data_IF_611366896678
#
_entry.id   IF_611366896678
#
_cell.length_a   1.000
_cell.length_b   1.000
_cell.length_c   1.000
_cell.angle_alpha   90.00
_cell.angle_beta   90.00
_cell.angle_gamma   90.00
#
_symmetry.space_group_name_H-M   'P 1'
#
loop_
_entity.id
_entity.type
_entity.pdbx_description
1 polymer ?
#
# COMPACT_ATOMS: atom_id res chain seq x y z
N UNK A 1 15.38 20.04 -22.31
CA UNK A 1 16.04 18.80 -21.58
C UNK A 1 16.29 18.78 -20.64
N UNK A 2 16.93 20.11 -19.33
CA UNK A 2 16.49 20.20 -18.12
C UNK A 2 14.85 19.79 -17.70
N UNK A 3 13.82 20.05 -18.46
CA UNK A 3 13.12 19.65 -17.75
C UNK A 3 12.34 18.26 -17.41
N UNK A 4 12.80 17.56 -18.42
CA UNK A 4 12.61 16.06 -18.94
C UNK A 4 13.39 15.16 -18.18
N UNK A 5 14.50 15.64 -17.65
CA UNK A 5 15.48 14.70 -16.97
C UNK A 5 14.41 14.05 -15.10
N UNK A 6 13.69 15.05 -14.82
CA UNK A 6 13.16 14.54 -13.37
C UNK A 6 12.05 13.24 -13.98
N UNK A 7 11.24 13.37 -14.94
CA UNK A 7 9.82 12.43 -15.77
C UNK A 7 10.69 11.05 -16.32
N UNK A 8 11.94 11.38 -16.74
CA UNK A 8 12.56 9.99 -16.73
C UNK A 8 13.43 9.28 -15.93
N UNK A 9 13.79 9.64 -14.62
CA UNK A 9 13.78 9.49 -13.51
C UNK A 9 12.35 8.25 -12.62
N UNK A 10 11.47 8.89 -12.85
CA UNK A 10 10.06 8.55 -12.69
C UNK A 10 9.66 7.23 -13.79
N UNK A 11 9.94 7.80 -14.60
CA UNK A 11 9.28 6.54 -15.64
C UNK A 11 10.56 5.43 -15.62
N UNK A 12 12.14 5.55 -15.51
CA UNK A 12 13.07 4.60 -14.92
C UNK A 12 12.54 3.66 -13.91
N UNK A 13 12.02 4.88 -12.68
CA UNK A 13 11.81 3.82 -11.46
C UNK A 13 10.57 3.03 -11.34
N UNK A 14 9.51 3.21 -12.22
CA UNK A 14 8.16 2.21 -13.36
C UNK A 14 8.85 1.06 -13.10
N UNK A 15 9.66 1.62 -14.63
CA UNK A 15 10.52 0.37 -15.17
C UNK A 15 11.22 -0.69 -14.15
N UNK A 16 12.07 -0.11 -13.44
CA UNK A 16 12.64 -0.71 -12.15
C UNK A 16 11.58 -1.89 -11.60
N UNK A 17 10.41 -1.33 -11.10
CA UNK A 17 9.37 -1.94 -10.53
C UNK A 17 8.87 -3.12 -11.31
N UNK A 18 8.69 -2.70 -12.39
CA UNK A 18 8.28 -4.24 -13.64
C UNK A 18 9.18 -5.06 -13.68
N UNK A 19 10.49 -4.82 -14.06
CA UNK A 19 11.82 -5.61 -14.23
C UNK A 19 11.72 -6.30 -13.03
N UNK A 20 11.65 -6.04 -11.75
CA UNK A 20 11.48 -6.89 -10.33
C UNK A 20 10.39 -7.68 -9.71
N UNK A 21 9.29 -7.08 -10.44
CA UNK A 21 8.27 -8.49 -10.51
C UNK A 21 8.17 -9.66 -11.50
N UNK A 22 8.68 -8.99 -12.48
CA UNK A 22 9.01 -9.98 -13.69
C UNK A 22 10.53 -10.96 -13.30
N UNK A 23 11.20 -10.83 -12.76
CA UNK A 23 11.96 -11.50 -12.16
C UNK A 23 11.87 -12.58 -10.68
N UNK A 24 10.58 -11.36 -9.89
CA UNK A 24 9.91 -12.70 -9.35
C UNK A 24 9.41 -14.17 -9.63
N UNK A 25 8.82 -13.82 -11.10
CA UNK A 25 7.91 -14.35 -11.73
C UNK A 25 8.80 -15.31 -12.64
N UNK A 26 9.91 -15.09 -12.95
CA UNK A 26 10.97 -15.76 -13.58
C UNK A 26 11.68 -16.75 -12.76
N UNK A 27 12.09 -16.47 -11.41
CA UNK A 27 12.26 -17.38 -10.23
C UNK A 27 11.34 -18.34 -9.69
N UNK A 28 9.90 -18.36 -9.73
CA UNK A 28 8.94 -19.13 -9.50
C UNK A 28 8.89 -19.94 -10.41
N UNK A 29 8.83 -19.80 -12.04
CA UNK A 29 8.96 -20.35 -13.03
C UNK A 29 10.41 -21.09 -12.70
N UNK A 30 10.98 -20.96 -11.89
CA UNK A 30 12.10 -21.73 -12.33
C UNK A 30 13.40 -21.33 -13.44
N UNK A 31 12.93 -20.13 -14.50
CA UNK A 31 13.75 -19.44 -15.48
C UNK A 31 15.12 -18.53 -14.94
N UNK A 32 16.00 -19.21 -14.03
CA UNK A 32 16.84 -18.54 -13.52
C UNK A 32 17.54 -18.00 -14.79
N UNK A 33 18.38 -17.60 -15.53
CA UNK A 33 19.04 -17.02 -16.78
C UNK A 33 17.74 -15.89 -16.89
N UNK A 34 17.14 -15.80 -17.70
CA UNK A 34 16.14 -14.41 -17.63
C UNK A 34 16.01 -13.65 -16.35
N UNK A 35 15.33 -14.18 -15.16
CA UNK A 35 15.20 -13.26 -14.12
C UNK A 35 16.93 -12.66 -13.62
N UNK A 36 18.26 -13.33 -13.89
CA UNK A 36 19.08 -12.60 -13.85
C UNK A 36 19.93 -11.23 -14.94
N UNK A 37 19.04 -11.62 -16.10
CA UNK A 37 18.83 -10.03 -16.87
C UNK A 37 18.01 -9.47 -16.47
N UNK A 38 16.68 -9.70 -16.19
CA UNK A 38 15.57 -8.66 -15.12
C UNK A 38 16.06 -7.94 -13.97
N UNK A 39 17.30 -8.89 -13.31
CA UNK A 39 17.16 -8.26 -12.13
C UNK A 39 18.38 -7.19 -12.33
N UNK A 40 19.45 -7.45 -13.02
CA UNK A 40 20.31 -6.45 -13.57
C UNK A 40 19.40 -5.09 -14.24
N UNK A 41 18.61 -4.61 -15.45
CA UNK A 41 17.88 -3.67 -15.24
C UNK A 41 17.17 -3.31 -14.30
N UNK A 42 16.98 -3.97 -13.25
CA UNK A 42 16.31 -3.46 -12.12
C UNK A 42 17.63 -2.51 -11.41
N UNK A 43 18.41 -3.20 -11.17
CA UNK A 43 19.84 -2.60 -10.29
C UNK A 43 20.36 -1.55 -11.23
N UNK A 44 20.18 -1.37 -12.82
CA UNK A 44 20.62 -0.21 -13.68
C UNK A 44 19.39 0.70 -13.35
N UNK A 45 18.38 0.66 -13.79
CA UNK A 45 16.95 1.62 -13.47
C UNK A 45 16.76 1.97 -12.26
N UNK A 46 16.60 1.28 -11.25
CA UNK A 46 17.07 1.48 -9.79
C UNK A 46 17.54 2.69 -9.41
N UNK A 47 19.09 2.63 -9.84
CA UNK A 47 20.56 2.89 -9.54
C UNK A 47 19.88 4.43 -10.15
N UNK A 48 19.51 4.59 -11.15
CA UNK A 48 19.08 5.81 -12.20
C UNK A 48 17.97 6.84 -11.59
N UNK A 49 17.14 6.39 -10.77
CA UNK A 49 16.23 5.96 -10.00
C UNK A 49 15.88 7.05 -8.59
N UNK A 50 16.58 6.09 -8.46
CA UNK A 50 17.00 6.20 -6.70
C UNK A 50 18.37 6.83 -6.45
N UNK A 51 19.08 5.84 -6.89
CA UNK A 51 20.68 5.99 -6.39
C UNK A 51 21.34 6.94 -6.63
N UNK A 52 21.15 7.63 -7.67
CA UNK A 52 21.38 9.20 -8.27
C UNK A 52 21.20 10.41 -7.62
N UNK A 53 19.42 10.45 -7.36
CA UNK A 53 19.20 11.55 -6.94
C UNK A 53 19.41 11.56 -5.20
N UNK A 54 19.59 10.31 -4.66
CA UNK A 54 19.99 10.26 -3.36
C UNK A 54 21.64 10.36 -2.82
N UNK A 55 22.32 10.52 -4.35
CA UNK A 55 23.69 10.37 -3.48
C UNK A 55 23.80 12.08 -3.79
N UNK A 56 22.81 12.92 -5.05
CA UNK A 56 22.95 13.96 -5.73
C UNK A 56 22.81 15.03 -4.25
N UNK A 57 21.62 14.21 -3.29
CA UNK A 57 21.28 14.99 -1.97
C UNK A 57 22.41 14.70 -1.00
N UNK A 58 22.47 13.65 -0.60
CA UNK A 58 24.05 13.69 0.02
C UNK A 58 25.06 14.25 0.36
N UNK A 59 25.37 14.53 -0.89
CA UNK A 59 26.85 15.63 -1.49
C UNK A 59 25.99 17.21 -1.12
N UNK A 60 25.05 17.58 -1.86
CA UNK A 60 24.22 18.75 -1.17
C UNK A 60 24.59 19.26 0.68
N UNK A 61 23.84 18.16 1.47
CA UNK A 61 23.87 18.28 2.60
C UNK A 61 25.40 18.77 3.19
N UNK A 62 26.15 17.40 2.30
CA UNK A 62 27.43 17.42 3.08
C UNK A 62 28.00 19.15 2.79
N UNK A 63 28.15 19.43 1.33
CA UNK A 63 28.20 21.25 0.93
C UNK A 63 27.40 21.91 2.23
N UNK A 64 26.35 21.54 2.54
CA UNK A 64 25.85 22.64 3.34
C UNK A 64 26.66 23.02 4.78
N UNK A 65 26.49 21.70 4.97
CA UNK A 65 27.63 20.98 6.31
C UNK A 65 28.77 22.12 6.71
N UNK A 66 29.61 21.45 5.44
CA UNK A 66 31.05 22.15 4.84
C UNK A 66 31.14 23.39 4.79
N UNK A 67 30.32 23.90 3.95
CA UNK A 67 29.99 25.52 3.96
C UNK A 67 29.64 26.15 5.39
N UNK A 68 28.80 25.85 6.31
CA UNK A 68 28.62 26.22 7.92
C UNK A 68 29.91 26.09 8.62
N UNK A 69 30.86 24.84 8.27
CA UNK A 69 31.95 24.50 9.26
C UNK A 69 32.87 25.97 9.06
N UNK A 70 33.10 25.79 7.65
CA UNK A 70 33.86 27.49 6.89
C UNK A 70 33.37 28.71 7.25
N UNK A 71 31.90 28.58 7.70
CA UNK A 71 31.77 29.90 8.35
C UNK A 71 32.40 29.87 9.80
N UNK A 72 31.86 29.53 10.39
CA UNK A 72 32.53 29.13 11.88
C UNK A 72 33.95 29.40 11.82
N UNK A 73 34.36 28.72 11.19
CA UNK A 73 36.02 28.40 10.99
C UNK A 73 36.53 29.85 10.18
N UNK A 74 35.87 30.96 9.26
CA UNK A 74 36.25 32.24 9.58
C UNK A 74 35.73 32.95 10.13
N UNK A 75 34.96 33.31 11.26
CA UNK A 75 34.55 34.39 12.36
C UNK A 75 35.39 33.65 13.46
N UNK A 76 35.83 32.21 13.99
CA UNK A 76 37.14 32.15 14.76
C UNK A 76 38.03 32.67 14.08
N UNK A 77 38.48 33.01 13.17
CA UNK A 77 40.03 32.98 12.60
C UNK A 77 40.11 34.89 12.81
N UNK A 78 38.81 35.40 12.73
CA UNK A 78 38.53 37.16 12.62
C UNK A 78 38.64 37.54 14.01
N UNK A 79 37.97 36.62 14.77
CA UNK A 79 37.91 36.85 16.38
C UNK A 79 39.11 36.68 16.61
N UNK A 80 40.01 35.92 16.36
CA UNK A 80 41.91 35.28 16.61
C UNK A 80 42.39 36.61 16.35
N UNK A 81 42.30 37.34 14.90
CA UNK A 81 42.87 38.41 14.46
C UNK A 81 42.52 39.99 15.11
N UNK A 82 41.81 39.73 15.79
CA UNK A 82 41.06 40.81 16.81
C UNK A 82 40.77 42.08 15.83
N UNK A 83 39.85 41.67 14.72
CA UNK A 83 38.70 42.00 13.82
C UNK A 83 37.54 41.56 14.27
N UNK A 84 36.72 42.52 14.82
CA UNK A 84 35.20 42.56 15.48
C UNK A 84 34.69 42.74 14.46
N UNK A 85 34.86 43.47 13.44
CA UNK A 85 34.28 43.66 12.45
C UNK A 85 33.46 42.70 11.12
N UNK A 86 34.71 41.91 10.75
CA UNK A 86 34.56 40.52 10.61
C UNK A 86 34.34 39.37 11.00
N UNK A 87 34.47 39.21 12.31
CA UNK A 87 34.07 38.54 13.58
C UNK A 87 32.65 38.22 13.48
N UNK A 88 32.16 39.40 13.59
CA UNK A 88 30.05 39.59 13.39
C UNK A 88 29.62 39.83 12.08
N UNK A 89 30.57 39.56 11.00
CA UNK A 89 29.88 39.96 10.05
C UNK A 89 29.04 38.92 9.09
N UNK A 90 27.40 39.30 8.98
CA UNK A 90 26.59 37.80 8.33
C UNK A 90 26.95 37.57 7.59
N UNK A 91 27.29 35.52 7.95
CA UNK A 91 28.02 34.63 7.14
C UNK A 91 26.86 34.72 5.72
N UNK A 92 27.96 34.36 4.45
CA UNK A 92 27.14 34.27 2.84
C UNK A 92 26.26 33.23 3.03
N UNK A 93 25.16 33.64 2.23
CA UNK A 93 23.63 32.93 2.42
C UNK A 93 24.35 31.38 1.94
N UNK A 94 23.50 30.35 2.73
CA UNK A 94 23.56 28.95 1.53
C UNK A 94 23.01 28.73 0.41
N UNK A 95 23.09 27.83 -0.58
CA UNK A 95 23.00 27.74 -1.62
C UNK A 95 21.58 27.28 -1.34
N UNK A 96 20.09 28.15 -1.86
CA UNK A 96 18.97 27.66 -1.91
C UNK A 96 18.61 26.61 -2.52
N UNK A 97 18.00 25.95 -2.15
CA UNK A 97 17.64 24.34 -1.79
C UNK A 97 16.76 24.38 -3.68
N UNK A 98 16.99 23.97 -3.87
CA UNK A 98 15.94 23.57 -5.76
C UNK A 98 15.10 22.88 -5.37
N UNK A 99 13.46 23.74 -5.54
CA UNK A 99 12.37 23.17 -5.41
C UNK A 99 11.84 21.77 -6.33
N UNK A 100 11.45 20.76 -5.39
CA UNK A 100 11.29 19.93 -6.64
C UNK A 100 9.32 20.63 -7.16
N UNK A 101 9.41 20.01 -8.66
CA UNK A 101 7.98 20.36 -8.98
C UNK A 101 6.77 19.52 -8.74
N UNK A 102 5.61 19.72 -8.13
CA UNK A 102 4.73 19.29 -7.96
C UNK A 102 4.37 18.16 -8.48
N UNK A 103 4.30 18.50 -10.28
CA UNK A 103 4.00 17.69 -11.42
C UNK A 103 4.88 16.26 -11.52
N UNK A 104 6.26 16.23 -11.19
CA UNK A 104 6.99 15.02 -10.76
C UNK A 104 6.45 14.64 -9.03
N UNK A 105 6.30 15.00 -8.71
CA UNK A 105 5.71 13.81 -7.34
C UNK A 105 4.59 13.35 -7.91
N UNK A 106 3.58 14.16 -8.75
CA UNK A 106 1.95 13.25 -8.99
C UNK A 106 2.49 12.26 -9.86
N UNK A 107 3.53 12.48 -10.79
CA UNK A 107 3.52 11.68 -11.89
C UNK A 107 4.38 10.18 -11.09
N UNK A 108 5.54 10.00 -10.40
CA UNK A 108 5.93 9.51 -9.28
C UNK A 108 4.78 8.64 -8.29
N UNK A 109 3.85 9.25 -7.68
CA UNK A 109 2.80 8.32 -7.42
C UNK A 109 1.55 7.77 -8.58
N UNK A 110 1.70 8.22 -9.40
CA UNK A 110 0.74 7.81 -10.99
C UNK A 110 1.20 6.43 -10.73
N UNK A 111 2.89 6.27 -11.14
CA UNK A 111 3.97 5.09 -12.19
C UNK A 111 3.73 4.06 -10.45
N UNK A 112 3.89 4.45 -9.65
CA UNK A 112 3.75 3.59 -8.46
C UNK A 112 2.64 2.38 -8.31
N UNK A 113 1.37 3.30 -8.22
CA UNK A 113 -0.08 3.00 -8.30
C UNK A 113 -0.07 1.93 -9.63
N UNK A 114 0.39 2.85 -10.84
CA UNK A 114 0.32 1.63 -12.45
C UNK A 114 1.20 0.44 -12.10
N UNK A 115 2.79 0.58 -11.15
CA UNK A 115 3.12 -0.68 -11.48
C UNK A 115 2.32 -1.74 -10.36
N UNK A 116 1.77 -1.20 -8.81
CA UNK A 116 1.14 -1.99 -8.10
C UNK A 116 -0.38 -2.78 -8.16
N UNK A 117 -1.28 -1.79 -9.34
CA UNK A 117 -1.59 -2.18 -10.09
C UNK A 117 -1.91 -3.81 -11.24
N UNK A 118 -0.39 -3.71 -11.70
CA UNK A 118 0.32 -4.12 -12.58
C UNK A 118 0.29 -5.89 -11.87
N UNK A 119 1.11 -5.48 -10.39
CA UNK A 119 1.03 -6.78 -9.52
C UNK A 119 -0.24 -7.58 -8.99
N UNK A 120 -0.84 -6.29 -8.52
CA UNK A 120 -2.05 -6.85 -7.96
C UNK A 120 -2.83 -7.97 -9.13
N UNK A 121 -3.37 -6.91 -10.02
CA UNK A 121 -3.98 -8.18 -11.59
C UNK A 121 -3.22 -9.24 -11.68
N UNK A 122 -2.05 -9.54 -11.51
CA UNK A 122 -1.08 -10.83 -11.85
C UNK A 122 -0.67 -11.42 -11.26
N UNK A 123 -1.25 -11.34 -9.74
CA UNK A 123 -1.55 -12.63 -8.22
C UNK A 123 -3.17 -12.69 -8.13
N UNK A 124 -4.06 -11.84 -9.07
CA UNK A 124 -5.09 -12.23 -9.28
C UNK A 124 -6.20 -13.38 -9.75
N UNK A 125 -4.92 -12.87 -11.35
CA UNK A 125 -5.48 -13.91 -12.45
C UNK A 125 -5.25 -15.49 -12.01
N UNK A 126 -4.31 -15.71 -11.04
CA UNK A 126 -3.84 -16.93 -10.73
C UNK A 126 -4.72 -17.79 -9.30
N UNK A 127 -6.22 -17.19 -9.43
CA UNK A 127 -7.29 -17.99 -8.93
C UNK A 127 -8.34 -18.35 -9.66
N UNK A 128 -8.28 -17.92 -10.56
CA UNK A 128 -9.69 -18.63 -11.56
C UNK A 128 -9.26 -20.42 -11.72
N UNK A 129 -9.76 -21.05 -11.88
CA UNK A 129 -10.23 -22.12 -11.88
C UNK A 129 -9.60 -22.56 -13.34
N UNK A 130 -9.11 -23.43 -14.25
CA UNK A 130 -8.68 -23.90 -15.32
C UNK A 130 -10.40 -24.14 -15.78
N UNK A 131 -10.52 -23.23 -16.90
CA UNK A 131 -11.91 -23.37 -17.59
C UNK A 131 -11.23 -24.18 -18.79
N UNK A 132 -11.85 -25.52 -18.89
CA UNK A 132 -11.47 -26.62 -20.21
C UNK A 132 -11.60 -26.19 -21.12
N UNK A 133 -11.04 -25.08 -22.10
CA UNK A 133 -11.20 -24.24 -23.45
C UNK A 133 -10.39 -25.32 -24.07
N UNK A 134 -10.34 -26.42 -24.19
CA UNK A 134 -9.50 -26.77 -25.44
C UNK A 134 -9.87 -26.68 -26.77
N UNK A 135 -9.61 -25.47 -27.14
CA UNK A 135 -10.38 -25.07 -28.85
C UNK A 135 -9.33 -23.73 -29.33
N UNK A 136 -8.20 -25.20 -30.26
CA UNK A 136 -7.45 -24.27 -31.30
C UNK A 136 -7.79 -25.25 -32.51
N UNK A 137 -8.22 -24.98 -33.46
CA UNK A 137 -7.76 -23.97 -34.43
C UNK A 137 -8.27 -23.18 -35.42
N UNK A 138 -8.52 -22.54 -35.95
CA UNK A 138 -9.21 -21.98 -37.53
C UNK A 138 -10.04 -22.22 -38.02
N UNK A 139 -10.67 -21.14 -39.18
CA UNK A 139 -11.63 -20.57 -39.92
C UNK A 139 -11.99 -21.64 -41.13
N UNK A 140 -13.29 -21.55 -41.53
CA UNK A 140 -14.00 -22.00 -43.09
C UNK A 140 -14.86 -21.20 -43.18
N UNK A 141 -15.29 -20.69 -44.45
CA UNK A 141 -16.44 -19.98 -45.18
C UNK A 141 -17.15 -20.38 -46.26
N UNK A 142 -17.99 -20.80 -46.53
CA UNK A 142 -19.46 -21.33 -47.83
C UNK A 142 -19.50 -22.40 -46.83
N UNK A 143 -20.86 -23.38 -47.82
CA UNK A 143 -22.18 -22.98 -48.23
C UNK A 143 -23.28 -23.39 -48.19
N UNK A 144 -24.58 -22.99 -48.40
CA UNK A 144 -25.71 -22.72 -49.01
C UNK A 144 -26.01 -24.58 -49.04
N UNK A 145 -27.55 -25.22 -48.81
CA UNK A 145 -28.81 -24.36 -49.02
C UNK A 145 -29.68 -25.54 -48.89
N UNK A 146 -31.44 -24.76 -48.38
CA UNK A 146 -32.60 -25.38 -49.00
C UNK A 146 -33.11 -26.45 -47.79
N UNK A 147 -34.39 -26.78 -47.55
CA UNK A 147 -35.66 -25.94 -48.07
C UNK A 147 -36.60 -25.34 -46.81
N UNK A 148 -37.55 -24.30 -47.28
CA UNK A 148 -38.76 -24.16 -46.85
C UNK A 148 -39.96 -24.21 -47.03
N UNK A 149 -41.51 -24.91 -46.87
CA UNK A 149 -42.24 -23.88 -46.05
C UNK A 149 -43.29 -24.61 -45.19
N UNK A 150 -43.35 -23.43 -43.99
CA UNK A 150 -45.36 -23.25 -44.14
C UNK A 150 -45.83 -22.06 -43.47
N UNK A 151 -45.80 -20.76 -43.24
CA UNK A 151 -46.70 -19.70 -42.92
C UNK A 151 -47.56 -20.06 -41.52
N UNK A 152 -48.14 -18.66 -41.15
CA UNK A 152 -47.74 -18.46 -39.61
C UNK A 152 -49.20 -17.90 -38.80
N UNK A 153 -49.32 -17.90 -37.50
CA UNK A 153 -50.59 -17.27 -37.15
C UNK A 153 -50.01 -16.06 -36.03
N UNK A 154 -50.66 -14.94 -35.87
CA UNK A 154 -50.03 -13.71 -35.27
C UNK A 154 -50.74 -13.26 -34.09
N UNK A 155 -50.55 -12.25 -33.40
CA UNK A 155 -51.77 -11.19 -32.66
C UNK A 155 -51.36 -11.43 -31.21
N UNK A 156 -50.51 -10.34 -30.51
CA UNK A 156 -50.70 -9.08 -29.74
C UNK A 156 -51.09 -9.43 -28.43
N UNK A 157 -51.15 -8.34 -27.28
CA UNK A 157 -50.80 -6.99 -27.31
C UNK A 157 -50.18 -6.06 -25.99
N UNK A 158 -49.67 -5.20 -25.99
CA UNK A 158 -50.10 -3.93 -25.30
C UNK A 158 -49.34 -3.84 -23.67
N UNK A 159 -48.23 -3.02 -22.89
CA UNK A 159 -48.42 -1.84 -23.26
C UNK A 159 -49.28 -1.23 -22.04
N UNK A 160 -48.17 -0.27 -21.14
CA UNK A 160 -48.50 0.72 -20.06
C UNK A 160 -47.78 0.40 -18.73
N UNK A 161 -47.80 1.52 -17.39
CA UNK A 161 -46.50 2.68 -17.52
C UNK A 161 -47.20 3.87 -16.98
N UNK A 162 -45.92 4.40 -16.02
CA UNK A 162 -46.05 5.43 -15.48
C UNK A 162 -47.22 5.70 -13.97
N UNK A 163 -46.65 6.77 -12.93
CA UNK A 163 -46.17 7.73 -12.70
C UNK A 163 -46.27 7.84 -11.67
N UNK A 164 -44.92 8.52 -10.72
CA UNK A 164 -44.58 9.61 -9.97
C UNK A 164 -45.14 10.50 -8.74
N UNK A 165 -44.72 10.61 -7.78
CA UNK A 165 -44.26 11.88 -6.62
C UNK A 165 -45.58 12.34 -6.17
N UNK A 166 -45.57 13.34 -4.95
CA UNK A 166 -44.68 14.68 -4.90
C UNK A 166 -44.10 14.50 -3.26
N UNK A 167 -43.30 15.75 -2.78
CA UNK A 167 -42.79 15.61 -1.79
C UNK A 167 -43.42 16.97 -0.54
N UNK A 168 -42.41 17.21 0.41
CA UNK A 168 -42.67 18.45 1.00
C UNK A 168 -41.49 18.00 2.40
N UNK A 169 -41.26 18.34 3.41
CA UNK A 169 -40.38 19.98 4.38
C UNK A 169 -40.28 20.24 5.19
N UNK A 170 -39.41 20.78 5.63
CA UNK A 170 -38.71 21.20 7.31
C UNK A 170 -38.39 20.70 8.29
N UNK A 171 -37.43 21.16 9.09
CA UNK A 171 -36.25 21.38 10.44
C UNK A 171 -37.17 21.96 11.51
N UNK A 172 -36.78 21.74 12.77
CA UNK A 172 -35.34 21.57 12.96
C UNK A 172 -34.46 20.38 14.79
N UNK A 173 -33.74 20.54 14.92
CA UNK A 173 -32.56 20.01 16.00
C UNK A 173 -33.08 19.54 17.41
N UNK A 174 -32.47 18.58 18.30
CA UNK A 174 -31.52 18.92 18.95
C UNK A 174 -30.98 17.79 18.90
N UNK A 175 -29.40 17.44 19.08
CA UNK A 175 -28.62 16.03 18.56
C UNK A 175 -28.97 14.98 19.92
N UNK A 176 -29.15 13.65 19.68
CA UNK A 176 -28.91 12.58 20.19
C UNK A 176 -27.69 12.07 19.12
N UNK A 177 -26.31 11.47 19.45
CA UNK A 177 -25.62 10.94 18.87
C UNK A 177 -26.30 9.83 18.75
N UNK A 178 -26.94 9.41 17.65
CA UNK A 178 -27.50 7.67 17.80
C UNK A 178 -26.29 7.22 17.65
N UNK A 179 -25.46 6.78 18.39
CA UNK A 179 -25.03 5.11 18.50
C UNK A 179 -25.84 4.23 17.60
N UNK A 180 -25.40 3.69 16.42
CA UNK A 180 -25.43 2.53 15.45
C UNK A 180 -25.92 1.40 16.42
N UNK A 181 -27.05 0.53 16.71
CA UNK A 181 -27.53 -0.38 17.59
C UNK A 181 -27.01 -2.07 16.81
N UNK A 182 -25.52 -1.76 16.93
CA UNK A 182 -24.53 -2.62 16.34
C UNK A 182 -25.05 -3.68 17.22
N UNK A 183 -25.57 -5.22 17.05
CA UNK A 183 -25.64 -6.06 18.75
C UNK A 183 -24.50 -6.01 19.17
N UNK A 184 -24.54 -5.80 20.57
CA UNK A 184 -23.58 -6.00 21.38
C UNK A 184 -22.39 -7.17 21.54
N UNK A 185 -21.45 -7.43 20.53
CA UNK A 185 -20.65 -8.46 20.29
C UNK A 185 -19.88 -8.68 21.72
N UNK A 186 -19.84 -10.08 21.98
CA UNK A 186 -19.36 -10.88 23.06
C UNK A 186 -17.96 -11.03 22.66
N UNK A 187 -16.88 -10.81 23.93
CA UNK A 187 -15.36 -11.86 23.79
C UNK A 187 -15.43 -13.33 23.65
N UNK A 188 -14.94 -13.16 22.71
CA UNK A 188 -14.91 -15.09 22.86
C UNK A 188 -13.32 -15.31 23.65
N UNK A 189 -13.45 -16.64 24.00
CA UNK A 189 -11.98 -17.27 24.84
C UNK A 189 -11.12 -17.42 23.78
N UNK A 190 -10.29 -16.71 23.65
CA UNK A 190 -8.81 -16.71 22.60
C UNK A 190 -7.27 -16.65 23.34
N UNK A 191 -7.10 -17.33 24.95
CA UNK A 191 -5.79 -17.52 25.21
C UNK A 191 -5.59 -18.99 24.82
N UNK A 192 -4.53 -19.23 24.57
CA UNK A 192 -3.73 -20.38 23.97
C UNK A 192 -3.65 -20.40 22.29
N UNK A 193 -4.57 -19.15 21.76
CA UNK A 193 -4.65 -19.37 20.03
C UNK A 193 -3.32 -18.56 19.44
N UNK A 194 -3.40 -19.10 18.33
CA UNK A 194 -2.24 -17.65 17.61
C UNK A 194 -2.72 -16.43 17.55
N UNK A 195 -1.99 -15.07 17.68
CA UNK A 195 -2.34 -13.41 17.22
C UNK A 195 -3.24 -13.91 16.28
N UNK A 196 -3.29 -14.14 15.29
CA UNK A 196 -3.92 -14.02 13.80
C UNK A 196 -5.72 -14.96 14.19
N UNK A 197 -5.00 -16.57 14.77
CA UNK A 197 -6.87 -16.93 14.69
C UNK A 197 -8.03 -16.01 15.70
N UNK A 198 -6.52 -15.34 16.71
CA UNK A 198 -7.77 -14.90 18.01
C UNK A 198 -8.32 -13.46 17.18
N UNK A 199 -7.25 -12.59 16.44
CA UNK A 199 -8.05 -11.88 15.47
C UNK A 199 -9.27 -12.16 14.74
N UNK A 200 -9.39 -13.06 14.20
CA UNK A 200 -10.08 -13.77 13.14
C UNK A 200 -11.59 -14.25 13.99
N UNK A 201 -10.98 -14.74 15.38
CA UNK A 201 -11.91 -15.05 16.01
C UNK A 201 -12.89 -13.35 16.80
N UNK A 202 -12.35 -13.29 17.06
CA UNK A 202 -13.06 -11.39 17.44
C UNK A 202 -13.64 -10.86 16.34
N UNK A 203 -13.23 -11.01 15.27
CA UNK A 203 -13.86 -10.31 13.91
C UNK A 203 -15.21 -10.98 13.74
N UNK A 204 -15.24 -12.65 13.67
CA UNK A 204 -16.02 -13.64 13.86
C UNK A 204 -17.75 -13.02 15.10
N UNK A 205 -16.87 -12.57 15.94
CA UNK A 205 -17.73 -12.09 17.39
C UNK A 205 -18.69 -11.02 16.97
N UNK A 206 -18.28 -9.99 15.86
CA UNK A 206 -18.74 -8.86 15.56
C UNK A 206 -17.65 -7.33 15.54
N UNK A 207 -16.58 -7.89 15.93
CA UNK A 207 -15.67 -6.69 16.00
C UNK A 207 -14.53 -6.37 15.21
N UNK A 208 -13.96 -5.66 14.14
CA UNK A 208 -13.45 -5.60 12.94
C UNK A 208 -12.12 -5.33 13.33
N UNK A 209 -12.09 -4.92 14.85
CA UNK A 209 -10.74 -4.09 15.30
C UNK A 209 -10.51 -4.72 16.68
N UNK A 210 -8.99 -5.00 17.00
CA UNK A 210 -8.71 -5.55 18.18
C UNK A 210 -7.20 -4.66 18.13
N UNK A 211 -6.88 -4.71 19.25
CA UNK A 211 -5.78 -4.22 19.93
C UNK A 211 -4.74 -5.71 20.40
N UNK A 212 -3.34 -5.51 20.34
CA UNK A 212 -2.29 -6.28 20.52
C UNK A 212 -1.32 -5.57 21.25
N UNK A 213 -0.48 -6.24 22.69
CA UNK A 213 0.51 -6.18 23.37
C UNK A 213 1.84 -7.16 23.34
N UNK A 214 2.90 -6.77 23.43
CA UNK A 214 4.09 -7.64 23.87
C UNK A 214 3.33 -8.07 25.30
N UNK A 215 3.50 -9.00 25.76
CA UNK A 215 3.68 -9.43 27.27
C UNK A 215 5.03 -9.36 28.31
N UNK A 216 5.77 -9.39 27.25
CA UNK A 216 7.32 -9.18 27.84
C UNK A 216 7.81 -7.86 27.99
N UNK A 217 7.10 -6.81 27.76
CA UNK A 217 7.82 -5.36 27.81
C UNK A 217 8.40 -5.03 26.28
N UNK A 218 8.85 -5.60 25.92
CA UNK A 218 9.41 -5.17 24.92
C UNK A 218 9.33 -4.53 24.00
N UNK A 219 7.78 -4.43 23.62
CA UNK A 219 7.41 -3.43 22.72
C UNK A 219 7.81 -4.03 21.26
N UNK A 220 8.17 -5.19 20.97
CA UNK A 220 8.31 -5.78 20.00
C UNK A 220 7.57 -5.56 18.56
N UNK A 221 7.52 -5.71 17.76
CA UNK A 221 6.82 -4.89 16.32
C UNK A 221 6.10 -6.42 16.12
N UNK A 222 4.36 -7.10 16.02
CA UNK A 222 3.75 -8.06 15.58
C UNK A 222 3.78 -7.94 14.32
N UNK A 223 5.05 -8.48 13.70
CA UNK A 223 4.78 -8.27 12.11
C UNK A 223 4.32 -9.59 11.36
N UNK A 224 4.77 -10.31 11.80
CA UNK A 224 3.64 -11.56 11.43
C UNK A 224 3.07 -12.08 12.82
N UNK A 225 1.30 -12.10 12.75
CA UNK A 225 1.41 -12.45 13.86
C UNK A 225 0.77 -14.01 14.57
N UNK A 226 1.15 -14.98 13.47
CA UNK A 226 0.96 -16.46 13.60
C UNK A 226 2.23 -17.25 14.67
N UNK A 227 3.06 -15.88 14.43
CA UNK A 227 4.67 -16.15 15.20
C UNK A 227 4.30 -15.75 16.94
N UNK A 228 3.23 -15.31 17.19
CA UNK A 228 2.54 -14.57 18.47
C UNK A 228 1.64 -16.00 18.92
N UNK A 229 1.51 -16.05 20.33
CA UNK A 229 0.79 -16.93 21.05
C UNK A 229 -0.24 -15.76 22.15
N UNK A 230 -1.39 -15.92 22.55
CA UNK A 230 -2.18 -15.18 23.19
C UNK A 230 -2.14 -15.51 24.79
N UNK A 231 -1.41 -14.87 25.49
CA UNK A 231 -1.21 -15.69 27.07
C UNK A 231 -2.56 -14.89 28.22
N UNK A 232 -2.66 -13.72 27.60
CA UNK A 232 -3.69 -12.82 28.30
C UNK A 232 -4.88 -12.24 27.29
N UNK A 233 -5.99 -11.86 27.29
CA UNK A 233 -7.14 -11.33 26.90
C UNK A 233 -7.73 -9.97 27.73
N UNK A 234 -7.94 -9.23 27.67
CA UNK A 234 -8.86 -8.07 28.11
C UNK A 234 -9.42 -7.24 27.13
N UNK A 235 -11.27 -7.21 27.41
CA UNK A 235 -11.84 -8.31 28.70
C UNK A 235 -11.67 -9.58 28.83
N UNK A 236 -12.51 -10.13 29.82
CA UNK A 236 -12.21 -11.51 29.76
C UNK A 236 -13.15 -12.23 28.71
N UNK A 237 -13.41 -13.26 28.67
CA UNK A 237 -14.32 -14.05 27.63
C UNK A 237 -15.85 -13.63 28.04
N UNK A 238 -16.64 -14.03 27.45
CA UNK A 238 -17.87 -13.49 27.97
C UNK A 238 -18.48 -12.14 28.21
N UNK A 239 -17.42 -11.00 28.33
CA UNK A 239 -17.54 -9.81 28.16
C UNK A 239 -18.07 -8.91 27.28
N UNK A 240 -18.88 -8.07 27.41
CA UNK A 240 -19.19 -7.29 25.99
C UNK A 240 -18.35 -6.37 25.33
N UNK A 241 -18.15 -6.07 24.12
CA UNK A 241 -16.53 -5.60 23.67
C UNK A 241 -17.39 -4.52 22.53
N UNK A 242 -16.84 -3.41 21.97
CA UNK A 242 -17.12 -2.79 20.53
C UNK A 242 -15.46 -2.66 20.00
N UNK A 243 -15.82 -1.77 18.91
CA UNK A 243 -14.19 -1.64 18.48
C UNK A 243 -13.18 -0.99 19.16
N UNK A 244 -12.15 -1.59 18.98
CA UNK A 244 -10.96 -1.75 19.82
C UNK A 244 -10.77 -2.31 21.34
N UNK A 245 -11.99 -2.04 21.81
CA UNK A 245 -11.84 -2.48 23.47
C UNK A 245 -11.39 -3.94 23.49
N UNK A 246 -11.07 -4.71 22.58
CA UNK A 246 -10.70 -6.07 23.22
C UNK A 246 -8.69 -5.67 22.85
N UNK A 247 -8.04 -6.35 23.75
CA UNK A 247 -6.36 -5.97 24.00
C UNK A 247 -6.14 -7.55 24.29
N UNK A 248 -4.93 -7.69 23.64
CA UNK A 248 -4.36 -9.67 23.85
C UNK A 248 -3.31 -8.94 24.18
N UNK A 249 -2.96 -9.41 25.35
CA UNK A 249 -1.41 -10.18 25.52
C UNK A 249 -0.38 -11.07 24.90
N UNK A 250 0.52 -10.79 24.03
CA UNK A 250 1.16 -11.98 23.37
C UNK A 250 2.26 -11.86 23.80
N UNK A 251 2.92 -13.34 23.92
CA UNK A 251 4.52 -13.94 23.59
C UNK A 251 4.70 -14.61 22.28
N UNK A 252 5.88 -14.26 21.96
CA UNK A 252 6.35 -15.38 20.86
C UNK A 252 6.25 -16.67 21.32
N UNK A 253 5.72 -17.19 19.94
CA UNK A 253 5.56 -19.13 20.18
C UNK A 253 7.02 -19.43 20.86
N UNK A 254 8.18 -18.91 20.14
CA UNK A 254 9.44 -19.70 21.45
C UNK A 254 9.48 -19.00 22.36
N UNK A 255 8.82 -18.76 22.84
CA UNK A 255 8.64 -18.11 24.55
C UNK A 255 7.49 -18.87 25.56
N UNK A 256 8.27 -18.78 27.09
CA UNK A 256 6.86 -19.51 27.57
C UNK A 256 5.82 -18.99 27.85
N UNK A 257 4.60 -19.42 27.37
CA UNK A 257 3.91 -18.92 26.79
C UNK A 257 2.27 -19.61 28.23
N UNK A 258 3.10 -20.68 28.56
CA UNK A 258 1.98 -21.66 29.43
C UNK A 258 0.96 -22.66 29.12
N UNK A 259 0.91 -22.33 27.70
CA UNK A 259 -0.43 -22.56 26.40
C UNK A 259 0.05 -24.52 26.08
N UNK A 260 1.07 -24.90 26.21
CA UNK A 260 1.68 -26.39 25.58
C UNK A 260 2.00 -27.01 27.41
#
# INVERSE_FOLDING_TARGET
MRFVVPYLRVLAGMFAGVTMWLAIVEIVNGNVPEALIQLLFTVGLGYLAVGKPLRDRRARIKAEEDALAARAEAGHRAFLAGDPSAAFAPPPEPPKPQKIRRGVVIAAMIAAAFVLIGIIGDLSDGLDAPSDDNATTTPQTSTQATATPTVPVATSAATTAAAVTPAAVAVPTPSSKAASAQSAAIMPNVVCMDLQAAQDTIQAAGVFYSRSVDATGEGRAQVWDRNWVVVEQSPSAGAVIGEGDAVLSVVKEDEPSGCY
#
